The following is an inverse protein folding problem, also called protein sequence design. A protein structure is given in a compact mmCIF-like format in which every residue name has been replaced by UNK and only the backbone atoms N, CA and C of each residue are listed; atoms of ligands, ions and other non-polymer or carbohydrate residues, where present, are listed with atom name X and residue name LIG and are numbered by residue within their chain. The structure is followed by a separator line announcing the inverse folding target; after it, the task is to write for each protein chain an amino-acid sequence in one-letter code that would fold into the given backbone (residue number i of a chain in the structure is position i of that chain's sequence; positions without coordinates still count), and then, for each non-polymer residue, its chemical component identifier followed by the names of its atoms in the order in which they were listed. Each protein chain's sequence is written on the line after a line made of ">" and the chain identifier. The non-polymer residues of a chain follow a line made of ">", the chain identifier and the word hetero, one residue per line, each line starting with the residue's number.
data_IF_411441032264
#
_entry.id   IF_411441032264
#
_cell.length_a   1.000
_cell.length_b   1.000
_cell.length_c   1.000
_cell.angle_alpha   90.00
_cell.angle_beta   90.00
_cell.angle_gamma   90.00
#
_symmetry.space_group_name_H-M   'P 1'
#
loop_
_entity.id
_entity.type
_entity.pdbx_description
1 polymer ?
#
# COMPACT_ATOMS: atom_id res chain seq x y z
N UNK A 1 -47.50 3.29 37.45
CA UNK A 1 -46.23 3.86 36.42
C UNK A 1 -45.21 2.79 36.24
N UNK A 2 -44.54 2.55 35.30
CA UNK A 2 -44.18 1.31 34.60
C UNK A 2 -42.57 1.26 35.11
N UNK A 3 -42.41 0.72 36.16
CA UNK A 3 -41.23 -0.09 36.11
C UNK A 3 -40.31 -0.92 35.35
N UNK A 4 -39.97 0.64 34.20
CA UNK A 4 -39.00 0.18 32.98
C UNK A 4 -37.66 0.11 33.67
N UNK A 5 -36.94 -1.54 33.58
CA UNK A 5 -35.52 -1.14 34.33
C UNK A 5 -34.45 -0.45 33.81
N UNK A 6 -34.03 0.06 34.14
CA UNK A 6 -32.54 1.18 34.21
C UNK A 6 -31.76 0.72 32.49
N UNK A 7 -31.74 -0.53 32.58
CA UNK A 7 -31.30 -1.30 31.74
C UNK A 7 -31.81 -1.22 30.18
N UNK A 8 -33.08 -1.00 30.04
CA UNK A 8 -34.02 -0.88 29.19
C UNK A 8 -34.10 0.60 28.99
N UNK A 9 -34.54 1.71 30.14
CA UNK A 9 -33.87 2.73 29.54
C UNK A 9 -33.31 3.63 28.69
N UNK A 10 -31.70 2.68 29.43
CA UNK A 10 -30.13 3.25 28.96
C UNK A 10 -30.28 2.73 27.03
N UNK A 11 -30.71 1.41 26.92
CA UNK A 11 -31.15 0.93 25.69
C UNK A 11 -32.22 1.73 24.48
N UNK A 12 -33.21 2.37 25.20
CA UNK A 12 -34.47 3.40 24.71
C UNK A 12 -33.03 4.50 24.17
N UNK A 13 -32.11 5.03 24.82
CA UNK A 13 -31.45 6.46 25.02
C UNK A 13 -30.46 6.51 24.37
N UNK A 14 -29.97 4.86 23.98
CA UNK A 14 -28.68 4.77 22.66
C UNK A 14 -29.45 4.85 21.59
N UNK A 15 -30.78 3.95 21.47
CA UNK A 15 -30.77 3.64 19.67
C UNK A 15 -31.73 5.39 19.58
N UNK A 16 -32.02 5.66 20.42
CA UNK A 16 -32.36 6.90 20.07
C UNK A 16 -31.39 8.40 19.20
N UNK A 17 -30.34 7.83 19.96
CA UNK A 17 -28.69 8.46 19.81
C UNK A 17 -28.54 8.01 18.65
N UNK A 18 -28.40 6.59 18.29
CA UNK A 18 -27.83 6.20 17.24
C UNK A 18 -29.02 6.70 15.68
N UNK A 19 -30.30 7.13 16.06
CA UNK A 19 -31.37 7.52 15.30
C UNK A 19 -31.24 8.78 14.84
N UNK A 20 -30.83 9.82 15.87
CA UNK A 20 -30.36 11.51 15.40
C UNK A 20 -29.36 11.26 14.47
N UNK A 21 -27.85 10.48 14.91
CA UNK A 21 -26.62 10.61 14.29
C UNK A 21 -27.35 10.14 13.12
N UNK A 22 -28.01 8.78 12.71
CA UNK A 22 -28.54 8.64 11.17
C UNK A 22 -29.07 9.98 10.44
N UNK A 23 -29.85 10.23 11.29
CA UNK A 23 -30.69 11.17 10.16
C UNK A 23 -29.38 12.49 9.91
N UNK A 24 -28.79 13.35 11.12
CA UNK A 24 -27.96 14.07 11.20
C UNK A 24 -26.85 13.76 9.84
N UNK A 25 -26.26 12.55 10.09
CA UNK A 25 -25.05 12.11 9.20
C UNK A 25 -25.82 12.20 7.75
N UNK A 26 -26.87 11.71 7.29
CA UNK A 26 -27.90 11.90 6.08
C UNK A 26 -27.70 13.34 5.37
N UNK A 27 -28.37 14.15 6.07
CA UNK A 27 -28.77 15.41 6.25
C UNK A 27 -27.08 15.89 6.06
N UNK A 28 -26.13 16.06 6.36
CA UNK A 28 -24.77 16.65 6.13
C UNK A 28 -24.46 15.72 4.56
N UNK A 29 -24.60 14.54 4.49
CA UNK A 29 -24.43 14.11 2.82
C UNK A 29 -25.43 14.56 1.69
N UNK A 30 -26.73 15.03 1.98
CA UNK A 30 -27.65 15.68 1.77
C UNK A 30 -27.61 17.05 0.86
N UNK A 31 -26.89 17.87 1.98
CA UNK A 31 -26.46 18.95 2.25
C UNK A 31 -25.30 19.14 1.14
N UNK A 32 -24.49 18.33 0.78
CA UNK A 32 -23.01 19.05 0.44
C UNK A 32 -22.30 17.86 -0.94
N UNK A 33 -21.85 18.03 -1.88
CA UNK A 33 -21.44 17.19 -2.91
C UNK A 33 -19.92 16.65 -2.72
N UNK A 34 -18.97 16.25 -2.45
CA UNK A 34 -17.78 15.89 -2.30
C UNK A 34 -17.24 16.52 -3.73
N UNK A 35 -17.78 16.29 -4.78
CA UNK A 35 -17.00 16.91 -5.97
C UNK A 35 -17.00 18.37 -6.58
N UNK A 36 -17.89 18.96 -5.44
CA UNK A 36 -17.42 20.42 -5.65
C UNK A 36 -16.83 20.84 -5.06
N UNK A 37 -15.76 20.46 -4.21
CA UNK A 37 -14.37 20.77 -3.43
C UNK A 37 -13.37 21.53 -4.01
N UNK A 38 -12.66 22.31 -3.97
CA UNK A 38 -11.48 22.79 -4.54
C UNK A 38 -10.74 21.95 -4.80
N UNK A 39 -10.25 21.67 -6.01
CA UNK A 39 -9.17 20.20 -6.58
C UNK A 39 -8.11 20.18 -5.08
N UNK A 40 -7.48 21.41 -4.68
CA UNK A 40 -6.50 21.17 -3.98
C UNK A 40 -6.58 20.60 -2.56
N UNK A 41 -7.77 20.68 -2.38
CA UNK A 41 -8.68 20.29 -0.72
C UNK A 41 -8.96 19.25 -1.11
N UNK A 42 -9.66 18.75 -2.26
CA UNK A 42 -9.80 16.93 -2.62
C UNK A 42 -8.99 16.50 -2.76
N UNK A 43 -7.96 16.54 -3.22
CA UNK A 43 -6.73 15.63 -3.33
C UNK A 43 -5.85 15.68 -1.92
N UNK A 44 -6.04 16.65 -1.45
CA UNK A 44 -5.46 17.02 0.42
C UNK A 44 -6.28 15.93 0.94
N UNK A 45 -7.74 15.81 1.11
CA UNK A 45 -8.64 15.06 1.86
C UNK A 45 -8.46 13.36 1.02
N UNK A 46 -8.57 13.01 -0.58
CA UNK A 46 -8.67 11.43 -1.22
C UNK A 46 -7.32 11.23 -1.70
N UNK A 47 -6.45 12.11 -1.90
CA UNK A 47 -5.17 11.55 -2.56
C UNK A 47 -5.44 11.42 -3.95
N UNK A 48 -6.22 11.48 -4.60
CA UNK A 48 -6.37 11.28 -6.11
C UNK A 48 -7.22 12.71 -6.50
N UNK A 49 -6.82 13.25 -6.87
CA UNK A 49 -8.12 14.07 -7.88
C UNK A 49 -9.33 13.54 -8.15
N UNK A 50 -10.49 14.67 -8.55
CA UNK A 50 -11.44 14.64 -8.96
C UNK A 50 -11.97 13.17 -10.10
N UNK A 51 -11.28 14.15 -11.33
CA UNK A 51 -11.44 12.96 -12.65
C UNK A 51 -10.96 11.65 -12.28
N UNK A 52 -9.77 11.47 -11.75
CA UNK A 52 -9.23 10.14 -11.60
C UNK A 52 -10.06 9.22 -10.40
N UNK A 53 -10.86 10.20 -9.61
CA UNK A 53 -11.74 9.70 -8.56
C UNK A 53 -13.28 8.95 -8.94
N UNK A 54 -13.82 9.82 -9.97
CA UNK A 54 -14.71 9.45 -10.94
C UNK A 54 -14.36 7.79 -12.12
N UNK A 55 -13.16 8.19 -12.69
CA UNK A 55 -13.13 7.38 -13.65
C UNK A 55 -12.69 6.16 -12.77
N UNK A 56 -12.33 6.16 -11.36
CA UNK A 56 -11.71 4.75 -10.53
C UNK A 56 -13.63 4.40 -9.94
N UNK A 57 -14.45 5.13 -9.21
CA UNK A 57 -15.73 4.39 -9.39
C UNK A 57 -16.34 3.96 -10.50
N UNK A 58 -15.98 4.42 -11.57
CA UNK A 58 -16.53 3.69 -12.99
C UNK A 58 -16.17 2.37 -13.45
N UNK A 59 -14.97 2.38 -12.86
CA UNK A 59 -14.33 0.67 -13.13
C UNK A 59 -14.89 0.12 -11.66
N UNK A 60 -14.94 0.64 -10.55
CA UNK A 60 -15.18 -0.29 -9.93
C UNK A 60 -16.94 -0.48 -9.24
N UNK A 61 -17.88 0.21 -9.64
CA UNK A 61 -19.45 0.17 -9.31
C UNK A 61 -20.17 -0.56 -10.07
N UNK A 62 -19.37 -1.36 -10.95
CA UNK A 62 -20.46 -2.11 -11.97
C UNK A 62 -20.31 -4.25 -10.86
N UNK A 63 -19.38 -4.28 -10.40
CA UNK A 63 -18.97 -4.84 -9.65
C UNK A 63 -19.33 -5.10 -7.90
N UNK A 64 -19.63 -3.78 -7.76
CA UNK A 64 -19.53 -3.17 -5.91
C UNK A 64 -20.97 -4.09 -5.88
N UNK A 65 -21.90 -4.48 -6.43
CA UNK A 65 -23.25 -5.25 -6.11
C UNK A 65 -24.45 -4.04 -6.18
N UNK A 66 -25.51 -5.03 -6.65
CA UNK A 66 -26.51 -4.69 -6.53
C UNK A 66 -27.49 -3.75 -5.19
N UNK A 67 -27.69 -2.62 -5.29
CA UNK A 67 -28.32 -1.51 -4.44
C UNK A 67 -29.76 -1.93 -4.18
N UNK A 68 -29.93 -3.32 -3.18
CA UNK A 68 -31.44 -3.34 -3.04
C UNK A 68 -32.42 -2.54 -2.17
N UNK A 69 -31.39 -1.50 -1.23
CA UNK A 69 -32.52 -0.49 -0.37
C UNK A 69 -32.25 1.06 -0.90
N UNK A 70 -33.16 1.40 -1.02
CA UNK A 70 -33.06 3.18 -0.62
C UNK A 70 -31.85 3.52 0.16
N UNK A 71 -32.29 3.09 1.66
CA UNK A 71 -31.05 3.57 2.68
C UNK A 71 -29.64 3.23 2.95
N UNK A 72 -28.91 2.40 1.55
CA UNK A 72 -28.28 1.90 1.02
C UNK A 72 -26.89 3.12 0.48
N UNK A 73 -25.83 3.54 1.58
CA UNK A 73 -25.08 4.11 0.65
C UNK A 73 -24.54 4.20 -0.49
N UNK A 74 -24.57 5.55 -1.37
CA UNK A 74 -24.07 5.83 -2.30
C UNK A 74 -22.45 5.21 -2.74
N UNK A 75 -21.90 4.28 -3.92
CA UNK A 75 -21.01 3.75 -3.81
C UNK A 75 -19.87 4.54 -4.11
N UNK A 76 -20.18 5.96 -4.55
CA UNK A 76 -19.07 6.61 -4.47
C UNK A 76 -18.78 7.29 -3.11
N UNK A 77 -19.26 7.33 -2.23
CA UNK A 77 -19.18 7.76 -0.56
C UNK A 77 -18.00 6.34 -0.03
N UNK A 78 -18.31 5.44 -0.20
CA UNK A 78 -17.54 4.42 0.14
C UNK A 78 -16.27 4.44 -0.52
N UNK A 79 -16.04 4.66 -1.68
CA UNK A 79 -14.96 4.87 -2.63
C UNK A 79 -14.06 6.04 -1.88
N UNK A 80 -14.78 7.80 -1.50
CA UNK A 80 -13.99 8.65 -1.22
C UNK A 80 -13.85 8.56 0.27
N UNK A 81 -14.62 7.04 1.09
CA UNK A 81 -14.54 7.20 2.92
C UNK A 81 -13.27 6.44 2.47
N UNK A 82 -12.83 5.27 2.16
CA UNK A 82 -11.84 3.98 1.74
C UNK A 82 -10.34 5.53 1.20
N UNK A 83 -10.47 6.28 0.25
CA UNK A 83 -9.79 6.81 -0.40
C UNK A 83 -9.41 7.71 0.81
N UNK A 84 -9.98 8.67 2.09
CA UNK A 84 -9.44 9.26 2.50
C UNK A 84 -8.66 8.20 4.01
N UNK A 85 -9.63 7.24 4.35
CA UNK A 85 -9.14 6.36 5.46
C UNK A 85 -7.08 5.94 4.90
N UNK A 86 -7.14 5.63 3.61
CA UNK A 86 -5.48 5.49 2.92
C UNK A 86 -4.83 6.70 2.93
N UNK A 87 -5.06 8.06 2.47
CA UNK A 87 -4.47 9.23 2.60
C UNK A 87 -4.58 9.51 3.79
N UNK A 88 -5.33 9.46 5.03
CA UNK A 88 -4.98 10.06 6.31
C UNK A 88 -4.61 9.06 7.59
N UNK A 89 -4.59 8.33 7.30
CA UNK A 89 -4.08 6.77 8.07
C UNK A 89 -5.07 7.43 9.16
N UNK A 90 -5.94 8.01 9.41
CA UNK A 90 -6.65 8.62 10.48
C UNK A 90 -8.14 6.71 10.92
N UNK A 91 -7.86 6.96 12.40
CA UNK A 91 -9.02 5.90 12.82
C UNK A 91 -10.66 6.28 12.27
N UNK A 92 -10.97 5.23 12.02
CA UNK A 92 -12.34 4.94 11.35
C UNK A 92 -13.03 5.79 11.60
N UNK A 93 -13.24 5.99 13.08
CA UNK A 93 -14.53 7.15 13.69
C UNK A 93 -14.18 8.76 12.93
N UNK A 94 -12.55 9.12 12.81
CA UNK A 94 -12.39 10.43 12.07
C UNK A 94 -12.33 10.40 11.21
N UNK A 95 -12.15 9.10 10.05
CA UNK A 95 -12.86 9.69 8.60
C UNK A 95 -14.45 9.20 8.59
N UNK A 96 -15.25 8.70 9.18
CA UNK A 96 -16.75 8.72 9.70
C UNK A 96 -17.19 10.21 9.96
N UNK A 97 -16.04 11.43 10.98
CA UNK A 97 -16.81 12.48 11.14
C UNK A 97 -16.61 13.30 10.34
N UNK A 98 -15.56 13.20 8.84
CA UNK A 98 -14.99 13.98 7.85
C UNK A 98 -16.78 14.76 7.57
N UNK A 99 -17.24 15.27 7.94
CA UNK A 99 -18.44 15.99 6.87
C UNK A 99 -18.49 15.67 5.43
N UNK A 100 -17.54 15.89 4.78
CA UNK A 100 -17.58 15.39 2.98
C UNK A 100 -17.88 13.92 3.20
N UNK A 101 -17.54 13.09 4.05
CA UNK A 101 -17.87 11.57 4.08
C UNK A 101 -18.91 11.01 4.97
N UNK A 102 -19.37 11.79 5.69
CA UNK A 102 -20.56 11.75 7.50
C UNK A 102 -21.02 10.30 7.35
N UNK A 103 -19.74 9.46 8.01
CA UNK A 103 -20.81 7.52 7.77
C UNK A 103 -20.36 7.12 9.45
N UNK A 104 -20.97 6.44 9.47
CA UNK A 104 -20.27 5.75 10.92
C UNK A 104 -19.42 4.71 11.08
N UNK A 105 -18.89 4.28 11.69
CA UNK A 105 -17.58 3.60 12.11
C UNK A 105 -17.72 2.15 11.82
N UNK A 106 -19.02 1.80 11.70
CA UNK A 106 -19.61 0.32 11.22
C UNK A 106 -19.40 0.20 9.59
N UNK A 107 -19.77 1.74 9.14
CA UNK A 107 -19.97 1.55 7.86
C UNK A 107 -18.53 1.63 7.10
N UNK A 108 -18.02 2.76 7.66
CA UNK A 108 -16.21 2.66 7.08
C UNK A 108 -15.55 1.57 7.04
N UNK A 109 -16.01 0.80 8.06
CA UNK A 109 -15.07 -0.64 8.23
C UNK A 109 -15.60 -1.56 7.06
N UNK A 110 -17.16 -1.75 6.49
CA UNK A 110 -17.18 -2.16 5.73
C UNK A 110 -17.45 -1.90 3.98
N UNK A 111 -17.28 -0.70 4.13
CA UNK A 111 -16.74 0.11 2.58
C UNK A 111 -15.04 -0.02 2.60
N UNK A 112 -14.20 -0.08 3.58
CA UNK A 112 -12.55 -0.36 3.58
C UNK A 112 -12.55 -1.58 2.76
N UNK A 113 -13.47 -2.54 3.68
CA UNK A 113 -13.14 -4.01 3.23
C UNK A 113 -13.66 -4.51 1.77
N UNK A 114 -14.83 -3.87 1.43
CA UNK A 114 -15.35 -3.77 0.00
C UNK A 114 -14.69 -3.44 -1.42
N UNK A 115 -13.75 -1.90 -0.60
CA UNK A 115 -13.45 -1.20 -2.18
C UNK A 115 -12.23 -1.80 -1.97
N UNK A 116 -11.30 -2.30 -1.02
CA UNK A 116 -9.89 -2.52 -1.32
C UNK A 116 -9.92 -3.72 -2.11
N UNK A 117 -10.64 -4.92 -1.54
CA UNK A 117 -11.27 -6.27 -2.10
C UNK A 117 -11.14 -6.13 -3.57
N UNK A 118 -12.38 -4.70 -4.22
CA UNK A 118 -12.53 -4.41 -5.51
C UNK A 118 -11.65 -4.28 -6.17
N UNK A 119 -10.83 -3.52 -5.69
CA UNK A 119 -9.29 -2.93 -6.12
C UNK A 119 -8.04 -3.99 -6.53
N UNK A 120 -8.24 -4.56 -5.42
CA UNK A 120 -6.86 -5.66 -5.38
C UNK A 120 -7.65 -6.68 -6.41
N UNK A 121 -8.76 -7.12 -6.53
CA UNK A 121 -9.52 -8.51 -7.18
C UNK A 121 -9.71 -8.05 -8.68
N UNK A 122 -9.70 -6.52 -9.20
CA UNK A 122 -9.95 -6.33 -10.64
C UNK A 122 -9.15 -5.56 -11.04
N UNK A 123 -8.18 -4.51 -10.25
CA UNK A 123 -7.63 -3.52 -10.73
C UNK A 123 -6.11 -3.95 -10.74
N UNK A 124 -5.67 -5.03 -9.51
CA UNK A 124 -4.40 -5.35 -9.19
C UNK A 124 -3.68 -5.73 -10.36
N UNK A 125 -4.29 -7.03 -10.92
CA UNK A 125 -3.99 -7.84 -12.23
C UNK A 125 -3.60 -6.90 -12.93
N UNK A 126 -4.14 -5.82 -13.38
CA UNK A 126 -3.96 -4.85 -14.25
C UNK A 126 -2.60 -3.63 -14.44
N UNK A 127 -2.56 -3.34 -12.73
CA UNK A 127 -1.63 -2.28 -12.85
C UNK A 127 -0.42 -2.70 -11.86
N UNK A 128 -0.42 -4.04 -11.56
CA UNK A 128 1.00 -4.51 -10.97
C UNK A 128 1.13 -5.55 -11.59
N UNK A 129 2.23 -5.54 -12.95
CA UNK A 129 2.49 -6.60 -13.58
C UNK A 129 3.85 -6.54 -13.82
N UNK A 130 4.52 -7.53 -13.47
CA UNK A 130 5.98 -8.24 -13.70
C UNK A 130 6.49 -8.54 -15.21
N UNK A 131 7.30 -7.88 -15.42
CA UNK A 131 7.56 -7.96 -16.98
C UNK A 131 7.92 -9.35 -17.26
N UNK A 132 7.72 -10.24 -18.35
CA UNK A 132 7.38 -11.62 -18.47
C UNK A 132 8.03 -11.19 -20.23
N UNK A 133 7.58 -10.89 -21.13
CA UNK A 133 7.77 -10.79 -22.19
C UNK A 133 9.05 -9.97 -22.55
N UNK A 134 10.39 -9.86 -23.79
CA UNK A 134 11.35 -9.85 -23.92
C UNK A 134 11.33 -8.04 -24.43
N UNK A 135 9.93 -7.38 -24.69
CA UNK A 135 9.40 -6.22 -24.93
C UNK A 135 9.56 -5.23 -23.76
N UNK A 136 8.96 -6.21 -22.43
CA UNK A 136 8.51 -5.55 -21.17
C UNK A 136 9.63 -5.42 -20.65
N UNK A 137 10.58 -6.35 -20.85
CA UNK A 137 12.31 -6.76 -20.16
C UNK A 137 12.71 -5.50 -21.02
N UNK A 138 12.82 -5.38 -22.61
CA UNK A 138 13.96 -4.58 -22.98
C UNK A 138 13.47 -2.88 -22.24
N UNK A 139 12.61 -2.69 -22.88
CA UNK A 139 11.80 -1.26 -22.08
C UNK A 139 12.17 -1.10 -20.75
N UNK A 140 11.80 -1.66 -19.73
CA UNK A 140 12.24 -1.38 -18.41
C UNK A 140 14.42 -1.10 -18.31
N UNK A 141 14.97 -2.48 -18.44
CA UNK A 141 16.36 -2.45 -19.12
C UNK A 141 16.48 -1.02 -19.39
N UNK A 142 16.17 -0.31 -20.68
CA UNK A 142 15.95 1.30 -21.51
C UNK A 142 15.53 2.06 -20.36
N UNK A 143 14.60 2.06 -19.42
CA UNK A 143 14.88 2.72 -18.36
C UNK A 143 15.68 3.39 -17.80
N UNK A 144 16.22 2.33 -17.27
CA UNK A 144 17.73 1.60 -15.90
C UNK A 144 18.96 2.50 -16.51
N UNK A 145 19.12 1.98 -17.89
CA UNK A 145 20.30 2.34 -18.26
C UNK A 145 20.08 4.33 -18.64
N UNK A 146 19.12 4.00 -19.34
CA UNK A 146 19.16 6.16 -19.42
C UNK A 146 19.06 6.74 -18.13
N UNK A 147 18.42 6.11 -17.03
CA UNK A 147 18.67 6.83 -16.09
C UNK A 147 20.09 6.54 -15.11
N UNK A 148 20.92 5.59 -14.90
CA UNK A 148 21.51 5.13 -13.97
C UNK A 148 22.84 4.58 -14.74
N UNK A 149 22.92 4.65 -16.26
CA UNK A 149 23.96 3.57 -16.85
C UNK A 149 23.70 2.24 -16.40
N UNK A 150 22.75 1.49 -15.67
CA UNK A 150 22.73 -0.21 -15.29
C UNK A 150 22.49 -0.55 -16.19
N UNK A 151 22.79 -2.13 -16.86
CA UNK A 151 22.81 -2.56 -17.93
C UNK A 151 21.82 -3.64 -17.31
N UNK A 152 20.73 -4.17 -17.80
CA UNK A 152 20.11 -5.65 -17.66
C UNK A 152 19.38 -5.67 -16.53
N UNK A 153 18.96 -4.81 -15.84
CA UNK A 153 18.14 -3.72 -14.74
C UNK A 153 16.43 -4.18 -14.96
N UNK A 154 15.54 -5.06 -14.71
CA UNK A 154 14.38 -5.10 -15.02
C UNK A 154 13.18 -5.20 -13.57
N UNK A 155 14.09 -4.52 -12.60
CA UNK A 155 13.49 -3.99 -11.14
C UNK A 155 13.97 -3.69 -10.22
N UNK A 156 14.15 -2.77 -9.24
CA UNK A 156 14.60 -2.85 -8.05
C UNK A 156 13.72 -3.57 -6.98
N UNK A 157 14.52 -4.38 -5.87
CA UNK A 157 13.68 -4.98 -4.79
C UNK A 157 14.02 -5.08 -3.69
N UNK A 158 13.21 -4.79 -2.68
CA UNK A 158 13.03 -4.27 -1.41
C UNK A 158 11.91 -4.62 -0.04
N UNK A 159 12.15 -4.93 1.32
CA UNK A 159 10.98 -5.45 1.55
C UNK A 159 10.75 -4.06 3.00
N UNK A 160 9.66 -3.60 2.97
CA UNK A 160 9.23 -2.70 3.76
C UNK A 160 7.85 -3.47 4.75
N UNK A 161 8.05 -2.99 6.35
CA UNK A 161 7.12 -3.10 7.17
C UNK A 161 6.03 -2.18 6.76
N UNK A 162 4.80 -2.94 7.18
CA UNK A 162 3.77 -2.23 8.07
C UNK A 162 3.07 -2.47 9.40
N UNK A 163 2.98 -1.86 9.97
CA UNK A 163 2.77 -1.99 11.53
C UNK A 163 1.01 -2.41 11.64
N UNK A 164 0.92 -3.21 12.27
CA UNK A 164 -0.59 -4.46 12.27
C UNK A 164 -0.55 -4.19 13.87
N UNK A 165 -2.08 -3.87 14.34
CA UNK A 165 -2.26 -4.93 15.83
C UNK A 165 -2.15 -6.32 15.79
N UNK A 166 -1.35 -6.31 16.96
CA UNK A 166 -1.07 -8.05 17.85
C UNK A 166 -2.68 -8.87 17.08
N UNK A 167 -2.35 -10.00 16.30
CA UNK A 167 -3.52 -11.08 15.90
C UNK A 167 -3.82 -11.31 17.49
N UNK A 168 -5.43 -11.97 17.24
CA UNK A 168 -5.54 -12.62 18.28
C UNK A 168 -4.79 -14.27 18.44
N UNK A 169 -4.20 -14.11 19.99
CA UNK A 169 -3.63 -15.34 20.45
C UNK A 169 -4.71 -16.40 19.91
N UNK A 170 -5.88 -16.43 19.78
CA UNK A 170 -6.85 -17.90 19.28
C UNK A 170 -6.92 -17.76 18.19
N UNK A 171 -6.18 -16.72 17.01
CA UNK A 171 -6.03 -17.26 15.86
C UNK A 171 -4.82 -18.08 15.13
N UNK A 172 -5.13 -19.70 15.05
CA UNK A 172 -3.97 -20.24 14.77
C UNK A 172 -3.22 -19.73 13.49
N UNK A 173 -4.35 -19.48 12.29
CA UNK A 173 -3.50 -19.06 11.17
C UNK A 173 -2.87 -18.18 11.58
N UNK A 174 -2.49 -17.15 12.29
CA UNK A 174 -1.89 -15.97 12.44
C UNK A 174 -1.49 -15.33 13.69
N UNK A 175 -0.41 -16.75 13.86
CA UNK A 175 -0.31 -16.65 15.80
C UNK A 175 0.64 -15.30 15.77
N UNK A 176 -0.13 -14.75 17.06
CA UNK A 176 1.18 -12.92 17.07
C UNK A 176 2.35 -13.46 16.95
N UNK A 177 3.30 -14.21 17.44
CA UNK A 177 4.40 -14.40 17.56
C UNK A 177 5.65 -14.45 16.12
N UNK A 178 4.66 -14.62 15.36
CA UNK A 178 5.25 -14.62 13.75
C UNK A 178 5.22 -13.22 13.15
N UNK A 179 4.35 -12.29 14.17
CA UNK A 179 4.32 -10.99 13.46
C UNK A 179 5.02 -10.31 14.00
N UNK A 180 6.20 -10.58 14.94
CA UNK A 180 6.93 -9.50 15.85
C UNK A 180 8.04 -9.52 14.89
N UNK A 181 8.62 -7.99 14.49
CA UNK A 181 9.43 -7.72 13.55
C UNK A 181 11.00 -7.50 14.68
N UNK A 182 11.84 -6.93 13.95
CA UNK A 182 13.30 -6.94 14.35
C UNK A 182 13.53 -5.80 15.42
N UNK A 183 12.13 -5.09 15.75
CA UNK A 183 11.84 -3.48 16.18
C UNK A 183 10.97 -4.27 17.67
N UNK A 184 10.56 -5.51 17.50
CA UNK A 184 9.64 -5.62 18.48
C UNK A 184 8.01 -5.82 18.37
N UNK A 185 7.49 -4.96 16.96
CA UNK A 185 6.06 -4.55 16.54
C UNK A 185 5.88 -5.21 16.05
N UNK A 186 3.98 -5.64 15.96
CA UNK A 186 3.69 -6.04 14.95
C UNK A 186 3.87 -5.76 13.76
N UNK A 187 3.62 -6.50 12.36
CA UNK A 187 3.78 -5.91 11.06
C UNK A 187 3.76 -7.04 10.60
N UNK A 188 3.63 -6.68 9.23
CA UNK A 188 3.46 -7.34 8.01
C UNK A 188 4.58 -6.31 6.97
N UNK A 189 5.75 -8.05 6.98
CA UNK A 189 6.31 -8.06 5.67
C UNK A 189 6.39 -7.71 4.20
N UNK A 190 6.56 -6.55 3.70
CA UNK A 190 5.81 -6.17 2.39
C UNK A 190 7.09 -6.57 0.87
N UNK A 191 6.85 -7.25 0.41
CA UNK A 191 8.03 -7.29 -0.96
C UNK A 191 7.37 -6.43 -1.81
N UNK A 192 7.83 -5.26 -2.46
CA UNK A 192 7.65 -4.71 -3.15
C UNK A 192 9.20 -4.48 -4.63
N UNK A 193 8.76 -4.59 -5.40
CA UNK A 193 9.66 -4.59 -6.89
C UNK A 193 9.00 -3.45 -7.99
N UNK A 194 10.18 -2.63 -8.18
CA UNK A 194 9.65 -1.32 -8.71
C UNK A 194 10.77 -1.06 -9.75
N UNK A 195 9.99 -0.66 -10.87
CA UNK A 195 10.79 -0.50 -12.12
C UNK A 195 11.85 1.40 -11.76
N UNK A 196 12.52 1.94 -13.05
CA UNK A 196 13.47 3.51 -12.63
C UNK A 196 12.42 4.45 -12.51
N UNK A 197 11.09 4.34 -12.70
CA UNK A 197 10.02 5.41 -12.56
C UNK A 197 8.95 5.31 -11.42
N UNK A 198 9.60 4.49 -10.40
CA UNK A 198 8.93 3.90 -9.27
C UNK A 198 7.99 3.75 -9.46
N UNK A 199 7.20 2.98 -10.76
CA UNK A 199 5.99 1.67 -10.76
C UNK A 199 6.28 0.29 -10.08
N UNK A 200 5.42 0.13 -8.99
CA UNK A 200 5.10 -1.30 -8.71
C UNK A 200 4.94 -2.36 -9.72
N UNK A 201 5.93 -2.83 -9.79
CA UNK A 201 6.09 -4.33 -10.69
C UNK A 201 5.62 -5.24 -9.76
N UNK A 202 5.57 -5.33 -8.81
CA UNK A 202 5.14 -6.75 -7.83
C UNK A 202 4.96 -6.28 -6.37
N UNK A 203 4.44 -6.65 -5.43
CA UNK A 203 4.02 -6.49 -4.38
C UNK A 203 3.30 -7.77 -3.98
N UNK A 204 3.88 -8.47 -2.32
CA UNK A 204 3.07 -8.82 -1.76
C UNK A 204 3.58 -9.09 -0.61
N UNK A 205 2.37 -8.84 0.11
CA UNK A 205 1.86 -8.79 1.78
C UNK A 205 1.68 -9.59 2.43
N UNK A 206 1.53 -10.80 2.27
CA UNK A 206 1.66 -12.35 2.93
C UNK A 206 2.35 -12.53 4.04
N UNK A 207 3.71 -12.06 4.24
CA UNK A 207 4.09 -12.48 5.10
C UNK A 207 4.33 -12.01 6.54
N UNK A 208 4.25 -12.27 7.29
CA UNK A 208 4.37 -12.20 9.07
C UNK A 208 6.00 -10.77 8.79
N UNK A 209 5.79 -10.15 9.82
CA UNK A 209 7.19 -9.41 9.99
C UNK A 209 8.27 -10.26 10.61
N UNK A 210 8.30 -11.10 11.20
CA UNK A 210 9.47 -11.64 11.32
C UNK A 210 10.02 -12.46 10.00
N UNK A 211 9.08 -12.51 9.05
CA UNK A 211 10.06 -13.45 8.00
C UNK A 211 11.21 -12.18 7.39
N UNK A 212 12.35 -12.79 7.14
CA UNK A 212 13.07 -11.91 6.20
C UNK A 212 13.05 -11.75 4.91
N UNK A 213 13.41 -10.67 4.39
CA UNK A 213 13.24 -10.37 2.61
C UNK A 213 13.99 -11.23 1.75
N UNK A 214 14.90 -11.42 1.73
CA UNK A 214 15.63 -12.71 1.09
C UNK A 214 14.96 -14.49 1.34
N UNK A 215 14.08 -14.03 2.55
CA UNK A 215 13.47 -15.42 2.71
C UNK A 215 11.72 -15.51 1.64
N UNK A 216 10.77 -14.43 2.17
CA UNK A 216 10.31 -13.68 1.17
C UNK A 216 10.50 -14.11 -0.60
N UNK A 217 11.63 -13.49 -0.73
CA UNK A 217 12.03 -13.70 -2.49
C UNK A 217 11.84 -15.38 -2.35
N UNK A 218 12.90 -15.78 -2.29
CA UNK A 218 12.87 -17.36 -2.08
C UNK A 218 11.99 -18.16 -2.50
N UNK A 219 10.76 -17.74 -2.30
CA UNK A 219 9.71 -18.95 -2.17
C UNK A 219 8.64 -18.05 -3.07
N UNK A 220 8.87 -16.95 -3.58
CA UNK A 220 8.21 -16.12 -4.49
C UNK A 220 7.93 -16.53 -5.94
N UNK A 221 7.13 -16.84 -6.53
CA UNK A 221 6.42 -16.82 -8.24
C UNK A 221 7.70 -16.08 -8.76
N UNK A 222 8.52 -14.91 -8.69
CA UNK A 222 8.80 -14.68 -9.41
C UNK A 222 10.15 -14.53 -9.30
N UNK A 223 10.87 -14.98 -8.16
CA UNK A 223 12.27 -15.92 -8.33
C UNK A 223 12.08 -17.22 -9.26
N UNK A 224 11.26 -17.93 -8.79
CA UNK A 224 10.88 -19.34 -10.10
C UNK A 224 10.59 -18.57 -11.76
N UNK A 225 10.26 -17.77 -12.03
CA UNK A 225 10.17 -17.04 -12.93
C UNK A 225 11.30 -16.54 -13.34
N UNK A 226 12.35 -16.02 -12.70
CA UNK A 226 13.35 -15.11 -12.86
C UNK A 226 14.80 -16.78 -13.09
N UNK A 227 14.11 -17.57 -12.66
CA UNK A 227 15.16 -18.97 -12.74
C UNK A 227 14.92 -19.56 -14.00
N UNK A 228 13.77 -19.84 -14.11
CA UNK A 228 13.50 -20.39 -15.09
C UNK A 228 13.72 -19.54 -16.43
N UNK A 229 13.66 -18.20 -16.29
CA UNK A 229 13.98 -17.09 -17.54
C UNK A 229 15.52 -17.81 -17.88
N UNK A 230 16.26 -17.42 -16.69
CA UNK A 230 17.76 -17.75 -16.82
C UNK A 230 18.13 -19.20 -17.49
N UNK A 231 17.59 -20.09 -16.83
CA UNK A 231 17.88 -21.90 -17.38
C UNK A 231 17.58 -22.02 -19.18
N UNK A 232 16.81 -21.42 -19.76
CA UNK A 232 16.28 -21.19 -20.88
C UNK A 232 17.16 -20.06 -21.39
N UNK A 233 17.95 -19.44 -21.36
CA UNK A 233 19.04 -18.28 -21.55
C UNK A 233 19.06 -17.30 -21.72
N UNK A 234 17.79 -16.89 -21.19
CA UNK A 234 17.80 -15.02 -20.44
C UNK A 234 18.79 -14.93 -19.14
N UNK A 235 20.05 -14.54 -19.68
CA UNK A 235 21.24 -14.50 -18.95
C UNK A 235 21.49 -12.50 -19.15
N UNK A 236 20.44 -12.04 -19.14
CA UNK A 236 20.77 -10.77 -19.18
C UNK A 236 19.32 -9.74 -18.57
N UNK A 237 18.65 -10.68 -17.93
CA UNK A 237 17.71 -9.75 -16.73
C UNK A 237 17.94 -9.76 -15.84
N UNK A 238 18.12 -9.48 -14.93
CA UNK A 238 18.23 -9.13 -13.52
C UNK A 238 17.44 -8.62 -12.73
N UNK A 239 17.25 -8.46 -10.94
CA UNK A 239 16.74 -7.93 -10.27
C UNK A 239 17.80 -6.84 -9.57
N UNK A 240 18.15 -6.00 -8.83
CA UNK A 240 18.54 -5.29 -7.92
C UNK A 240 17.72 -5.58 -6.63
N UNK A 241 19.23 -5.47 -5.56
CA UNK A 241 18.61 -6.22 -4.26
C UNK A 241 19.44 -5.48 -3.35
N UNK A 242 19.80 -4.83 -1.80
CA UNK A 242 19.98 -4.67 -1.20
C UNK A 242 21.05 -5.78 -0.19
N UNK A 243 21.76 -5.79 0.21
CA UNK A 243 22.82 -6.74 1.00
C UNK A 243 22.36 -7.96 2.08
N UNK A 244 21.03 -7.23 1.99
CA UNK A 244 20.19 -8.40 3.18
C UNK A 244 19.35 -9.67 1.76
N UNK A 245 19.79 -10.06 1.28
CA UNK A 245 19.70 -10.73 -0.07
C UNK A 245 20.76 -11.13 -0.63
N UNK A 246 20.63 -12.39 -1.31
CA UNK A 246 21.54 -13.71 -1.33
C UNK A 246 21.76 -13.13 -3.11
N UNK A 247 23.07 -13.13 -3.16
CA UNK A 247 23.10 -12.93 -4.83
C UNK A 247 22.97 -14.33 -5.72
N UNK A 248 22.13 -14.37 -6.48
CA UNK A 248 22.35 -15.25 -7.55
C UNK A 248 22.15 -15.01 -9.20
N UNK A 249 22.18 -15.43 -9.89
CA UNK A 249 22.54 -14.91 -11.47
C UNK A 249 21.45 -14.07 -11.93
N UNK A 250 20.04 -13.70 -11.26
CA UNK A 250 19.17 -12.75 -11.88
C UNK A 250 18.91 -12.49 -10.69
N UNK A 251 19.39 -12.26 -9.53
CA UNK A 251 19.74 -10.44 -8.58
C UNK A 251 21.57 -10.53 -7.77
N UNK A 252 20.98 -9.26 -8.58
CA UNK A 252 22.49 -8.24 -8.44
C UNK A 252 22.35 -7.68 -6.84
N UNK A 253 23.04 -7.67 -5.87
CA UNK A 253 23.69 -7.06 -4.56
C UNK A 253 24.51 -6.61 -4.43
N UNK A 254 25.21 -5.80 -3.74
CA UNK A 254 26.77 -5.23 -3.21
C UNK A 254 27.73 -6.48 -2.36
N UNK A 255 28.95 -6.32 -3.38
CA UNK A 255 30.03 -6.96 -2.89
C UNK A 255 30.47 -5.97 -1.92
N UNK A 256 30.83 -7.67 -0.59
CA UNK A 256 30.60 -7.09 0.86
C UNK A 256 32.60 -7.28 0.61
N UNK A 257 32.62 -6.12 1.52
CA UNK A 257 34.34 -6.19 1.71
C UNK A 257 34.55 -5.51 -0.15
N UNK A 258 34.79 -4.22 0.23
CA UNK A 258 35.94 -3.93 -1.17
C UNK A 258 36.94 -2.67 -1.00
N UNK A 259 38.12 -2.94 -1.85
CA UNK A 259 38.70 -2.09 -1.41
C UNK A 259 38.62 -0.98 -2.28
N UNK A 260 39.46 -0.18 -1.64
CA UNK A 260 38.71 1.87 -2.28
C UNK A 260 39.82 1.74 -3.33
N UNK A 261 38.97 2.54 -4.42
CA UNK A 261 39.06 3.09 -5.89
C UNK A 261 38.66 1.26 -6.50
N UNK A 262 38.48 0.41 -6.01
CA UNK A 262 38.66 -0.73 -7.07
C UNK A 262 37.60 -0.60 -7.68
N UNK A 263 37.20 -1.90 -8.68
CA UNK A 263 36.13 -2.20 -9.85
C UNK A 263 34.93 -2.14 -8.97
N UNK A 264 35.01 -3.10 -8.08
CA UNK A 264 33.94 -3.66 -7.16
C UNK A 264 33.21 -2.29 -6.22
N UNK A 265 34.20 -1.43 -6.24
CA UNK A 265 33.46 -0.44 -5.04
C UNK A 265 32.76 0.75 -5.94
N UNK A 266 33.43 0.63 -7.42
CA UNK A 266 32.42 1.56 -8.50
C UNK A 266 31.00 0.68 -8.96
N UNK A 267 31.23 -0.42 -8.87
CA UNK A 267 30.08 -1.74 -9.26
C UNK A 267 29.06 -1.21 -7.93
N UNK A 268 29.65 -1.48 -6.89
CA UNK A 268 28.84 -0.91 -5.46
C UNK A 268 28.34 0.36 -5.79
N UNK A 269 29.06 1.27 -5.84
CA UNK A 269 28.47 2.57 -6.18
C UNK A 269 27.48 2.82 -7.05
N UNK A 270 27.65 2.30 -8.37
CA UNK A 270 26.67 1.84 -9.21
C UNK A 270 25.62 1.80 -9.20
N UNK A 271 25.54 0.41 -8.62
CA UNK A 271 24.29 -0.62 -7.92
C UNK A 271 23.22 0.28 -6.71
N UNK A 272 24.48 1.01 -5.94
CA UNK A 272 23.58 1.81 -5.04
C UNK A 272 22.60 3.08 -5.57
N UNK A 273 23.22 3.69 -6.31
CA UNK A 273 22.75 4.58 -7.41
C UNK A 273 21.27 4.00 -7.76
N UNK A 274 21.52 2.88 -9.05
CA UNK A 274 20.56 1.84 -9.42
C UNK A 274 18.96 1.54 -8.26
N UNK A 275 19.48 1.63 -7.54
CA UNK A 275 18.44 0.95 -6.38
C UNK A 275 17.51 1.92 -5.47
N UNK A 276 17.95 3.38 -5.96
CA UNK A 276 17.34 4.32 -5.25
C UNK A 276 16.03 4.73 -5.49
N UNK A 277 15.49 3.74 -6.83
CA UNK A 277 14.18 3.89 -7.20
C UNK A 277 13.27 2.98 -6.08
N UNK A 278 13.44 1.83 -5.78
CA UNK A 278 12.47 1.41 -4.67
C UNK A 278 12.75 2.09 -3.34
N UNK A 279 13.62 2.47 -2.85
CA UNK A 279 13.61 3.70 -1.66
C UNK A 279 12.73 4.46 -1.72
N UNK A 280 12.68 5.33 -3.11
CA UNK A 280 11.85 6.33 -3.29
C UNK A 280 10.65 5.97 -3.31
N UNK A 281 9.84 4.76 -4.32
CA UNK A 281 8.79 4.15 -4.44
C UNK A 281 8.33 3.56 -2.54
N UNK A 282 8.62 3.52 -1.96
CA UNK A 282 8.49 3.26 -0.34
C UNK A 282 8.33 4.45 0.35
N UNK A 283 8.69 5.65 0.00
CA UNK A 283 8.92 6.83 0.17
C UNK A 283 7.39 7.53 -0.57
N UNK A 284 7.17 7.48 -1.53
CA UNK A 284 6.54 7.59 -2.47
C UNK A 284 4.56 6.55 -2.15
N UNK A 285 4.75 5.67 -2.14
CA UNK A 285 3.65 5.22 -1.50
C UNK A 285 3.17 5.21 -0.22
N UNK A 286 3.92 5.44 0.84
CA UNK A 286 3.98 5.76 2.20
C UNK A 286 3.14 7.13 2.23
N UNK A 287 4.01 7.97 1.68
CA UNK A 287 3.93 9.47 1.88
C UNK A 287 2.24 9.85 1.32
N UNK A 288 2.36 9.28 0.24
CA UNK A 288 0.78 9.26 -0.84
C UNK A 288 -0.37 8.43 0.29
N UNK A 289 -0.18 7.65 0.52
CA UNK A 289 -1.05 6.14 1.63
C UNK A 289 -0.51 6.49 3.34
N UNK A 290 -0.79 7.32 3.99
CA UNK A 290 -0.16 7.46 5.42
C UNK A 290 -0.68 5.99 5.97
N UNK A 291 -1.72 5.68 5.74
CA UNK A 291 -2.18 4.32 7.06
C UNK A 291 -1.17 3.88 6.35
N UNK A 292 -0.01 3.42 5.96
CA UNK A 292 1.22 2.67 5.81
C UNK A 292 2.33 3.10 6.08
N UNK A 293 2.37 4.28 7.10
CA UNK A 293 3.31 4.72 7.53
C UNK A 293 3.91 4.17 9.05
N UNK A 294 5.00 3.94 9.60
CA UNK A 294 5.65 3.68 10.62
C UNK A 294 4.58 4.74 11.76
N UNK A 295 4.44 4.20 12.91
CA UNK A 295 3.76 4.91 14.25
C UNK A 295 2.18 4.75 13.48
N UNK A 296 1.83 4.46 12.56
CA UNK A 296 0.23 4.20 11.99
C UNK A 296 -0.61 2.96 12.05
N UNK A 297 -0.31 2.30 13.26
CA UNK A 297 -0.95 1.02 13.50
C UNK A 297 -1.85 0.61 12.67
N UNK A 298 -2.26 -0.35 11.32
CA UNK A 298 -3.80 -0.60 11.32
C UNK A 298 -4.48 -1.40 12.04
N UNK A 299 -5.14 -0.70 12.73
CA UNK A 299 -6.20 -1.78 13.02
C UNK A 299 -7.03 -2.75 12.39
N UNK A 300 -6.58 -3.86 11.52
CA UNK A 300 -7.13 -4.60 11.25
C UNK A 300 -6.34 -6.01 10.95
N UNK A 301 -6.91 -7.36 11.16
CA UNK A 301 -6.52 -8.54 10.91
C UNK A 301 -5.18 -8.38 9.81
N UNK A 302 -4.52 -9.13 9.57
CA UNK A 302 -3.29 -9.70 8.82
C UNK A 302 -4.02 -9.71 7.54
N UNK A 303 -4.88 -10.53 7.20
CA UNK A 303 -5.71 -10.48 6.30
C UNK A 303 -6.20 -9.21 5.24
N UNK A 304 -6.97 -8.15 6.40
CA UNK A 304 -7.40 -6.78 5.87
C UNK A 304 -6.55 -5.82 5.85
N UNK A 305 -5.36 -6.22 6.79
CA UNK A 305 -4.43 -5.35 6.27
C UNK A 305 -3.41 -5.43 5.00
N UNK A 306 -3.22 -6.73 4.53
CA UNK A 306 -2.84 -7.00 2.99
C UNK A 306 -3.44 -6.41 2.49
N UNK A 307 -4.93 -6.93 1.88
CA UNK A 307 -5.89 -6.10 1.34
C UNK A 307 -6.08 -4.82 1.26
N UNK A 308 -5.75 -3.96 2.25
CA UNK A 308 -5.13 -2.38 2.28
C UNK A 308 -4.03 -1.69 1.51
N UNK A 309 -3.04 -2.48 2.09
CA UNK A 309 -1.67 -2.85 1.49
C UNK A 309 -1.72 -2.68 -0.41
N UNK A 310 -2.36 -4.01 -1.00
CA UNK A 310 -2.66 -4.41 -2.12
C UNK A 310 -3.17 -3.00 -3.22
N UNK A 311 -3.92 -2.65 -2.14
CA UNK A 311 -5.07 -1.07 -2.73
C UNK A 311 -4.32 -0.06 -3.28
N UNK A 312 -3.57 0.00 -1.60
CA UNK A 312 -2.69 0.97 -1.83
C UNK A 312 -1.60 1.39 -2.55
N UNK A 313 -0.98 0.23 -3.15
CA UNK A 313 0.10 0.07 -4.16
C UNK A 313 -0.53 0.18 -5.52
N UNK A 314 -1.87 -0.81 -5.74
CA UNK A 314 -2.33 -0.58 -7.04
C UNK A 314 -2.87 1.03 -7.30
N UNK A 315 -3.44 2.01 -6.18
CA UNK A 315 -3.56 3.42 -6.51
C UNK A 315 -2.22 4.13 -6.67
N UNK A 316 -1.28 3.58 -5.86
CA UNK A 316 -0.01 3.91 -6.39
C UNK A 316 0.32 4.33 -7.83
N UNK A 317 -0.04 3.07 -8.47
CA UNK A 317 0.45 3.09 -9.82
C UNK A 317 0.06 4.00 -10.55
N UNK A 318 -1.77 3.92 -10.04
CA UNK A 318 -2.93 4.62 -10.94
C UNK A 318 -2.42 6.02 -11.19
N UNK A 319 -2.23 6.43 -9.71
CA UNK A 319 -1.93 7.92 -9.32
C UNK A 319 -0.76 8.24 -10.76
N UNK A 320 0.59 7.45 -10.23
CA UNK A 320 1.72 7.67 -11.01
C UNK A 320 1.27 7.78 -12.79
N UNK A 321 0.84 6.65 -13.18
CA UNK A 321 -0.04 6.98 -14.65
C UNK A 321 -0.86 8.25 -14.90
N UNK A 322 -1.43 8.81 -13.71
CA UNK A 322 -2.37 10.17 -14.11
C UNK A 322 -1.17 11.33 -14.16
N UNK A 323 -0.10 11.21 -13.54
CA UNK A 323 1.02 12.09 -13.12
C UNK A 323 0.75 12.77 -11.97
N UNK A 324 -0.01 12.62 -11.01
CA UNK A 324 -0.45 12.60 -10.01
C UNK A 324 0.69 13.31 -8.67
N UNK A 325 1.62 14.55 -8.58
CA UNK A 325 2.98 14.48 -7.90
C UNK A 325 2.07 14.64 -6.37
N UNK A 326 3.32 14.30 -5.82
CA UNK A 326 2.91 14.43 -4.21
C UNK A 326 3.82 15.85 -3.62
N UNK A 327 3.18 16.13 -2.62
CA UNK A 327 4.06 17.25 -1.99
C UNK A 327 5.05 17.24 -1.57
N UNK A 328 6.17 18.07 -2.11
CA UNK A 328 7.93 17.62 -1.55
C UNK A 328 7.96 17.58 0.24
N UNK A 329 6.85 17.92 0.94
CA UNK A 329 7.00 18.16 2.19
C UNK A 329 6.37 16.43 2.62
N UNK A 330 5.52 15.82 1.60
CA UNK A 330 5.18 14.33 2.45
C UNK A 330 6.08 13.58 1.64
N UNK A 331 7.30 13.70 0.94
CA UNK A 331 8.09 12.92 0.73
C UNK A 331 9.57 13.06 1.75
N UNK A 332 9.86 14.36 2.36
CA UNK A 332 10.32 14.46 3.28
C UNK A 332 10.27 13.84 4.80
N UNK A 333 9.25 13.81 4.79
CA UNK A 333 8.91 13.07 6.18
C UNK A 333 9.67 11.72 6.52
N UNK A 334 9.46 11.20 5.37
CA UNK A 334 10.53 9.63 5.57
C UNK A 334 11.61 9.38 5.11
N UNK A 335 12.11 10.14 4.29
CA UNK A 335 13.96 10.71 4.80
C UNK A 335 14.34 10.39 6.28
N UNK A 336 14.21 10.96 6.84
CA UNK A 336 14.72 11.48 8.37
C UNK A 336 14.78 9.72 9.09
N UNK A 337 14.09 9.04 8.71
CA UNK A 337 13.79 7.20 9.09
C UNK A 337 14.51 6.73 8.76
N UNK A 338 15.14 6.48 7.65
CA UNK A 338 16.28 5.93 6.58
C UNK A 338 17.59 6.00 7.15
N UNK A 339 17.71 6.70 7.65
CA UNK A 339 19.35 7.27 8.30
C UNK A 339 19.65 6.75 9.59
N UNK A 340 19.28 6.24 10.44
CA UNK A 340 18.95 5.67 11.72
C UNK A 340 19.73 4.34 11.50
N UNK A 341 19.88 3.20 10.67
CA UNK A 341 20.13 1.75 10.49
C UNK A 341 21.77 1.47 9.93
N UNK A 342 22.24 2.21 9.93
CA UNK A 342 23.45 2.69 9.07
C UNK A 342 24.72 2.87 10.05
N UNK A 343 24.85 2.97 11.33
CA UNK A 343 25.61 3.04 12.17
C UNK A 343 25.73 2.21 13.68
N UNK A 344 25.64 1.08 13.39
CA UNK A 344 26.73 0.18 14.06
C UNK A 344 27.16 -1.18 13.84
N UNK A 345 28.58 -1.58 13.73
CA UNK A 345 29.31 -2.40 13.55
C UNK A 345 29.10 -3.43 12.62
#
# INVERSE_FOLDING_TARGET
>A
INNIPVFIYGLLEEDERRNYMRIYRKQLRDSQNPFEMPEVEFIKTFRLNQDLTRILIEWLEPHAGIRRRTTKLPFYLEVLATLNFLGTGSYQHSVGSCTWVAMSQPAISRSLKKVCRLVTGLLMPEWIKFPTTMEEKTAIKGGFYEKFGFRGAIGCIDGTHVEIITPPITDVDHPPHVYIDRNGVHSINVMLICDSNCKILACDARFPGSVHDSAIFRVSDIRNNLRMCFENGDDTSWLIGDSGYGQEPWLFTPIPVVAPGSPQERYNQLLRSTRNPIERTNGILKGRFRCLIKHRVLHFHPVQAAYIIYAASTLHNIALWANLALDEDEIAVENDEGNGDNAVG
#
